data_IF_854622393247
#
_entry.id   IF_854622393247
#
_cell.length_a   1.000
_cell.length_b   1.000
_cell.length_c   1.000
_cell.angle_alpha   90.00
_cell.angle_beta   90.00
_cell.angle_gamma   90.00
#
_symmetry.space_group_name_H-M   'P 1'
#
loop_
_entity.id
_entity.type
_entity.pdbx_description
1 polymer ?
#
# COMPACT_ATOMS: atom_id res chain seq x y z
N UNK A 1 -16.77 -5.24 -16.95
CA UNK A 1 -15.76 -4.46 -16.60
C UNK A 1 -16.27 -2.94 -15.92
N UNK A 2 -16.07 -3.12 -14.85
CA UNK A 2 -16.37 -1.96 -13.42
C UNK A 2 -15.50 -1.48 -13.13
N UNK A 3 -15.08 -0.16 -14.08
CA UNK A 3 -14.03 0.70 -13.56
C UNK A 3 -14.49 1.30 -12.57
N UNK A 4 -14.10 1.22 -11.16
CA UNK A 4 -14.09 1.80 -10.01
C UNK A 4 -14.13 3.18 -10.08
N UNK A 5 -15.15 3.79 -9.30
CA UNK A 5 -14.17 5.25 -9.15
C UNK A 5 -13.62 5.78 -8.37
N UNK A 6 -12.35 6.51 -8.69
CA UNK A 6 -11.21 6.94 -7.84
C UNK A 6 -12.17 8.07 -7.64
N UNK A 7 -11.99 8.05 -6.20
CA UNK A 7 -12.22 9.17 -5.05
C UNK A 7 -11.61 10.61 -5.81
N UNK A 8 -12.75 11.34 -5.65
CA UNK A 8 -12.59 12.51 -6.50
C UNK A 8 -11.22 12.95 -5.56
N UNK A 9 -9.90 13.42 -6.08
CA UNK A 9 -8.76 14.06 -5.77
C UNK A 9 -7.81 13.20 -5.85
N UNK A 10 -8.00 11.65 -6.05
CA UNK A 10 -7.22 10.59 -6.01
C UNK A 10 -6.36 10.21 -7.39
N UNK A 11 -5.03 9.58 -7.35
CA UNK A 11 -4.24 9.38 -8.54
C UNK A 11 -4.16 7.95 -8.11
N UNK A 12 -4.61 7.22 -8.70
CA UNK A 12 -3.44 5.22 -9.09
C UNK A 12 -1.99 5.33 -9.04
N UNK A 13 -1.41 5.15 -8.23
CA UNK A 13 0.13 4.77 -8.75
C UNK A 13 0.41 3.12 -8.49
N UNK A 14 1.09 2.83 -9.26
CA UNK A 14 1.66 1.73 -9.58
C UNK A 14 3.49 1.38 -8.44
N UNK A 15 3.09 -0.24 -8.02
CA UNK A 15 4.53 0.36 -6.98
C UNK A 15 5.11 -1.34 -7.47
N UNK A 16 6.44 -1.21 -7.63
CA UNK A 16 7.26 -2.77 -8.03
C UNK A 16 7.68 -2.53 -6.77
N UNK A 17 7.84 -4.32 -6.70
CA UNK A 17 8.37 -4.53 -5.15
C UNK A 17 9.09 -6.18 -5.82
N UNK A 18 9.74 -6.76 -4.55
CA UNK A 18 9.63 -7.83 -4.52
C UNK A 18 8.29 -8.86 -4.51
N UNK A 19 8.60 -10.01 -5.42
CA UNK A 19 6.99 -10.95 -4.96
C UNK A 19 6.51 -11.32 -4.01
N UNK A 20 7.44 -11.74 -2.92
CA UNK A 20 7.09 -12.25 -1.38
C UNK A 20 7.05 -11.28 -1.09
N UNK A 21 6.87 -9.96 -1.17
CA UNK A 21 6.51 -8.81 -0.51
C UNK A 21 5.40 -8.33 -0.74
N UNK A 22 4.87 -8.51 -2.37
CA UNK A 22 3.45 -8.73 -2.63
C UNK A 22 2.42 -9.59 -1.71
N UNK A 23 2.65 -10.96 -1.89
CA UNK A 23 2.37 -12.18 -1.16
C UNK A 23 1.58 -11.87 -0.06
N UNK A 24 2.54 -11.60 0.48
CA UNK A 24 2.65 -11.42 2.03
C UNK A 24 1.96 -10.27 2.51
N UNK A 25 2.28 -8.90 1.72
CA UNK A 25 1.23 -7.98 1.63
C UNK A 25 -0.52 -8.50 1.49
N UNK A 26 -0.57 -9.39 0.41
CA UNK A 26 -2.35 -10.12 0.35
C UNK A 26 -2.59 -10.74 1.24
N UNK A 27 -1.97 -11.53 1.83
CA UNK A 27 -2.10 -12.55 3.00
C UNK A 27 -2.67 -11.92 3.84
N UNK A 28 -1.83 -10.66 4.71
CA UNK A 28 -2.37 -10.03 5.38
C UNK A 28 -3.46 -9.10 5.65
N UNK A 29 -3.70 -8.33 4.15
CA UNK A 29 -4.81 -8.18 3.46
C UNK A 29 -6.20 -8.85 3.89
N UNK A 30 -5.91 -9.90 3.51
CA UNK A 30 -7.08 -10.54 3.40
C UNK A 30 -7.64 -11.28 4.74
N UNK A 31 -6.45 -11.80 5.99
CA UNK A 31 -6.78 -11.97 6.81
C UNK A 31 -7.39 -11.19 7.80
N UNK A 32 -7.17 -9.84 7.30
CA UNK A 32 -8.24 -8.93 7.73
C UNK A 32 -9.20 -8.00 7.31
N UNK A 33 -9.51 -9.19 6.38
CA UNK A 33 -10.88 -8.88 5.09
C UNK A 33 -10.66 -7.10 4.73
N UNK A 34 -10.22 -6.94 4.50
CA UNK A 34 -9.36 -6.02 3.60
C UNK A 34 -8.94 -6.14 1.81
N UNK A 35 -8.68 -5.33 1.09
CA UNK A 35 -8.58 -5.26 0.01
C UNK A 35 -6.69 -5.04 0.30
N UNK A 36 -5.79 -5.43 -0.95
CA UNK A 36 -4.81 -4.96 -0.98
C UNK A 36 -3.97 -3.49 -0.79
N UNK A 37 -4.93 -3.01 -1.44
CA UNK A 37 -5.20 -1.53 -1.37
C UNK A 37 -5.34 -0.84 -0.87
N UNK A 38 -6.40 -0.91 0.18
CA UNK A 38 -6.65 -0.78 1.54
C UNK A 38 -5.96 -0.57 2.60
N UNK A 39 -4.96 -2.37 2.60
CA UNK A 39 -4.46 -2.18 3.52
C UNK A 39 -3.11 -1.32 3.37
N UNK A 40 -2.47 -1.39 2.02
CA UNK A 40 -1.66 -0.84 1.67
C UNK A 40 -1.45 0.93 1.95
N UNK A 41 -2.70 1.64 1.71
CA UNK A 41 -2.79 3.04 2.04
C UNK A 41 -2.76 2.97 3.94
N UNK A 42 -3.66 1.98 4.47
CA UNK A 42 -3.34 2.42 6.30
C UNK A 42 -1.62 2.22 6.66
N UNK A 43 -1.14 1.17 6.37
CA UNK A 43 0.60 0.84 6.44
C UNK A 43 1.35 2.35 5.94
N UNK A 44 0.94 2.91 4.70
CA UNK A 44 1.48 4.04 4.45
C UNK A 44 1.35 5.48 5.35
N UNK A 45 -0.12 5.40 5.39
CA UNK A 45 -0.68 6.29 6.26
C UNK A 45 0.06 6.74 7.83
N UNK A 46 -0.05 4.98 8.10
CA UNK A 46 0.92 5.08 9.74
C UNK A 46 1.90 5.30 9.50
N UNK A 47 3.08 4.84 8.40
CA UNK A 47 4.29 5.11 8.14
C UNK A 47 4.49 6.76 8.17
N UNK A 48 3.89 7.76 7.49
CA UNK A 48 3.70 9.36 7.16
C UNK A 48 3.54 9.49 8.72
N UNK A 49 2.68 9.19 9.43
CA UNK A 49 2.37 9.73 10.93
C UNK A 49 3.74 9.35 11.60
N UNK A 50 4.29 8.32 11.53
CA UNK A 50 5.69 7.65 12.90
C UNK A 50 6.36 9.27 12.48
N UNK A 51 6.56 9.75 11.22
CA UNK A 51 7.35 10.76 11.61
C UNK A 51 8.83 9.68 10.77
N UNK A 52 8.58 8.32 11.02
CA UNK A 52 10.19 8.02 10.40
C UNK A 52 10.34 8.06 9.11
N UNK A 53 11.12 8.91 8.58
CA UNK A 53 11.65 9.10 7.13
C UNK A 53 12.70 7.97 7.31
N UNK A 54 12.01 7.26 5.52
CA UNK A 54 13.13 6.16 5.31
C UNK A 54 14.35 7.13 4.80
N UNK A 55 15.51 6.55 5.16
CA UNK A 55 16.38 7.15 4.81
C UNK A 55 16.69 6.36 3.79
N UNK A 56 16.41 6.63 2.48
CA UNK A 56 17.50 6.36 1.30
C UNK A 56 18.91 6.95 1.51
N UNK A 57 19.42 5.90 2.05
CA UNK A 57 21.18 6.32 2.03
C UNK A 57 21.63 5.21 1.25
N UNK A 58 22.12 5.11 0.21
CA UNK A 58 23.15 4.15 -0.28
C UNK A 58 24.36 3.50 0.22
N UNK A 59 23.75 2.20 0.59
CA UNK A 59 24.95 1.40 1.27
C UNK A 59 25.98 0.89 0.25
#
# INVERSE_FOLDING_TARGET
>A
MATNPAGKGTKTIGINMKLEMAEELERRAASMQLSTGAYCKIILGEWIKSGSKLKLQES
#
